data_IF_956350863367
#
_entry.id   IF_956350863367
#
_cell.length_a   1.000
_cell.length_b   1.000
_cell.length_c   1.000
_cell.angle_alpha   90.00
_cell.angle_beta   90.00
_cell.angle_gamma   90.00
#
_symmetry.space_group_name_H-M   'P 1'
#
loop_
_entity.id
_entity.type
_entity.pdbx_description
1 polymer ?
#
# COMPACT_ATOMS: atom_id res chain seq x y z
N UNK A 1 -7.15 -17.53 -2.36
CA UNK A 1 -6.34 -17.89 -1.12
C UNK A 1 -6.05 -16.82 -0.32
N UNK A 2 -6.02 -17.63 0.56
CA UNK A 2 -5.88 -17.01 1.83
C UNK A 2 -4.29 -16.18 1.90
N UNK A 3 -4.04 -15.09 1.44
CA UNK A 3 -2.04 -14.78 1.53
C UNK A 3 -2.52 -13.40 1.49
N UNK A 4 -1.24 -12.80 2.04
CA UNK A 4 -0.71 -11.19 2.39
C UNK A 4 0.02 -11.35 0.58
N UNK A 5 -0.71 -10.64 0.33
CA UNK A 5 0.65 -10.36 -1.31
C UNK A 5 1.41 -9.69 -1.52
N UNK A 6 2.25 -9.37 -0.45
CA UNK A 6 3.66 -8.52 -0.44
C UNK A 6 4.65 -9.46 -0.17
N UNK A 7 4.67 -10.43 0.97
CA UNK A 7 5.48 -11.60 1.15
C UNK A 7 5.78 -12.22 -0.33
N UNK A 8 4.83 -12.45 -0.77
CA UNK A 8 4.73 -13.68 -1.94
C UNK A 8 6.23 -12.62 -3.14
N UNK A 9 5.23 -11.45 -3.35
CA UNK A 9 6.08 -10.42 -4.27
C UNK A 9 7.66 -10.52 -3.58
N UNK A 10 8.08 -10.23 -2.74
CA UNK A 10 9.43 -10.38 -2.29
C UNK A 10 10.39 -11.57 -2.04
N UNK A 11 9.53 -12.63 -1.94
CA UNK A 11 10.05 -13.94 -2.10
C UNK A 11 10.46 -14.24 -3.73
N UNK A 12 9.88 -13.85 -4.45
CA UNK A 12 9.90 -14.03 -6.03
C UNK A 12 11.09 -12.85 -6.21
N UNK A 13 11.07 -11.46 -6.08
CA UNK A 13 12.27 -10.80 -6.45
C UNK A 13 13.47 -10.98 -5.73
N UNK A 14 13.69 -11.59 -4.32
CA UNK A 14 14.62 -12.17 -3.87
C UNK A 14 15.46 -13.15 -4.26
N UNK A 15 14.46 -14.10 -4.92
CA UNK A 15 14.67 -15.32 -5.80
C UNK A 15 15.81 -14.88 -7.27
N UNK A 16 15.28 -13.85 -7.99
CA UNK A 16 15.65 -13.85 -9.12
C UNK A 16 17.11 -12.28 -8.33
N UNK A 17 17.00 -11.83 -7.71
CA UNK A 17 18.51 -11.44 -7.06
C UNK A 17 19.79 -12.19 -6.94
N UNK A 18 18.84 -13.42 -5.93
CA UNK A 18 20.10 -14.38 -5.68
C UNK A 18 20.40 -15.71 -7.06
N UNK A 19 19.50 -15.55 -8.06
CA UNK A 19 19.79 -16.26 -9.45
C UNK A 19 20.75 -15.40 -10.26
N UNK A 20 21.06 -13.51 -10.11
CA UNK A 20 21.70 -13.10 -11.13
C UNK A 20 22.82 -12.89 -10.35
N UNK A 21 22.75 -12.51 -8.68
CA UNK A 21 24.59 -12.42 -8.27
C UNK A 21 25.04 -13.80 -8.16
N UNK A 22 24.12 -15.26 -9.02
CA UNK A 22 25.14 -16.50 -9.80
C UNK A 22 25.25 -16.43 -10.63
N UNK A 23 25.16 -15.15 -10.96
CA UNK A 23 25.33 -15.41 -12.91
C UNK A 23 24.19 -16.38 -13.73
N UNK A 24 22.80 -16.24 -13.39
CA UNK A 24 22.36 -16.95 -13.61
C UNK A 24 21.29 -16.24 -14.41
N UNK A 25 20.37 -16.21 -15.43
CA UNK A 25 19.09 -15.74 -16.09
C UNK A 25 18.37 -15.11 -14.95
N UNK A 26 17.40 -14.31 -15.04
CA UNK A 26 16.10 -14.07 -14.91
C UNK A 26 15.33 -15.37 -15.10
N UNK A 27 14.77 -16.35 -14.40
CA UNK A 27 13.84 -17.52 -14.85
C UNK A 27 11.98 -17.31 -14.52
N UNK A 28 11.61 -15.96 -13.95
CA UNK A 28 10.28 -15.36 -13.63
C UNK A 28 10.42 -13.96 -13.03
N UNK A 29 9.53 -13.18 -13.68
CA UNK A 29 9.20 -11.96 -12.97
C UNK A 29 8.00 -12.12 -12.57
N UNK A 30 7.35 -11.38 -11.89
CA UNK A 30 6.11 -11.11 -11.28
C UNK A 30 5.74 -9.66 -12.39
N UNK A 31 4.55 -10.00 -13.10
CA UNK A 31 3.90 -9.26 -13.85
C UNK A 31 2.63 -8.58 -13.39
N UNK A 32 2.33 -9.08 -12.47
CA UNK A 32 0.67 -8.71 -12.09
C UNK A 32 0.15 -9.32 -11.14
N UNK A 33 0.06 -8.58 -9.88
CA UNK A 33 -1.00 -8.73 -8.71
C UNK A 33 -2.00 -8.68 -9.45
N UNK A 34 -3.19 -9.86 -8.91
CA UNK A 34 -4.61 -9.99 -9.69
C UNK A 34 -5.62 -9.59 -8.14
N UNK A 35 -6.24 -9.38 -7.74
CA UNK A 35 -7.03 -9.58 -6.57
C UNK A 35 -8.60 -9.50 -7.66
N UNK A 36 -9.31 -10.81 -7.07
CA UNK A 36 -10.39 -11.30 -7.66
C UNK A 36 -11.15 -10.64 -5.96
N UNK A 37 -12.18 -10.03 -6.35
CA UNK A 37 -13.28 -9.58 -5.79
C UNK A 37 -14.98 -9.94 -6.00
N UNK A 38 -15.70 -10.30 -5.05
CA UNK A 38 -16.87 -10.76 -5.21
C UNK A 38 -17.81 -9.72 -5.06
N UNK A 39 -18.56 -8.59 -6.17
CA UNK A 39 -19.40 -7.80 -6.40
C UNK A 39 -20.39 -8.04 -5.33
N UNK A 40 -20.87 -9.62 -5.09
CA UNK A 40 -22.77 -9.75 -4.47
C UNK A 40 -22.00 -9.70 -2.72
N UNK A 41 -20.72 -9.96 -2.43
CA UNK A 41 -20.56 -10.14 -1.54
C UNK A 41 -20.10 -8.76 -0.85
N UNK A 42 -19.32 -8.10 -1.46
CA UNK A 42 -18.43 -6.66 -1.14
C UNK A 42 -20.02 -5.72 -1.24
N UNK A 43 -20.94 -6.15 -2.24
CA UNK A 43 -22.71 -5.29 -1.19
C UNK A 43 -23.03 -5.79 -0.50
N UNK A 44 -23.20 -7.11 -0.20
CA UNK A 44 -24.49 -7.43 1.05
C UNK A 44 -23.68 -7.34 2.24
N UNK A 45 -22.16 -8.02 2.56
CA UNK A 45 -21.14 -7.80 3.66
C UNK A 45 -20.62 -6.98 4.35
N UNK A 46 -20.34 -6.53 2.98
CA UNK A 46 -19.36 -5.10 3.52
C UNK A 46 -19.63 -3.66 3.05
N UNK A 47 -21.45 -3.57 2.64
CA UNK A 47 -21.78 -2.23 2.57
C UNK A 47 -21.15 -1.63 1.32
N UNK A 48 -20.83 -2.26 0.08
CA UNK A 48 -20.13 -2.33 -1.22
C UNK A 48 -18.86 -1.65 -1.00
N UNK A 49 -18.22 -2.31 0.29
CA UNK A 49 -17.07 -2.06 0.25
C UNK A 49 -16.68 -0.72 1.60
N UNK A 50 -17.78 -0.09 1.87
CA UNK A 50 -17.32 0.61 2.99
C UNK A 50 -17.05 0.45 3.92
N UNK A 51 -17.27 -0.74 4.79
CA UNK A 51 -16.55 -1.17 5.74
C UNK A 51 -15.21 -1.74 5.75
N UNK A 52 -14.93 -1.98 4.96
CA UNK A 52 -13.55 -2.30 4.42
C UNK A 52 -12.38 -1.08 5.13
N UNK A 53 -13.11 0.24 4.79
CA UNK A 53 -13.12 1.73 5.31
C UNK A 53 -12.79 2.30 6.47
N UNK A 54 -13.37 1.38 7.36
CA UNK A 54 -14.09 1.42 8.61
C UNK A 54 -12.27 1.13 9.75
N UNK A 55 -12.34 1.41 10.81
CA UNK A 55 -11.47 0.29 11.43
C UNK A 55 -11.35 -0.47 11.66
N UNK A 56 -10.48 -1.73 11.57
CA UNK A 56 -10.56 -3.07 11.52
C UNK A 56 -9.94 -2.74 12.96
N UNK A 57 -10.69 -4.07 14.79
CA UNK A 57 -10.44 -4.07 15.39
C UNK A 57 -9.26 -5.30 15.54
N UNK A 58 -9.47 -6.03 14.68
CA UNK A 58 -8.43 -7.62 14.05
C UNK A 58 -7.31 -7.61 13.13
N UNK A 59 -6.27 -7.50 13.07
CA UNK A 59 -5.31 -7.62 11.93
C UNK A 59 -5.50 -8.96 11.63
N UNK A 60 -5.89 -10.08 12.24
CA UNK A 60 -5.99 -11.61 11.75
C UNK A 60 -7.35 -11.80 11.23
N UNK A 61 -8.32 -10.66 10.86
CA UNK A 61 -9.39 -10.36 10.17
C UNK A 61 -9.79 -10.31 8.86
N UNK A 62 -11.05 -11.18 8.55
CA UNK A 62 -11.12 -11.45 7.15
C UNK A 62 -10.87 -10.18 6.24
N UNK A 63 -11.60 -8.96 6.84
CA UNK A 63 -11.89 -7.85 6.52
C UNK A 63 -10.33 -6.82 6.54
N UNK A 64 -9.38 -7.45 7.50
CA UNK A 64 -8.12 -6.83 7.39
C UNK A 64 -7.36 -7.58 6.26
N UNK A 65 -7.42 -8.72 5.40
CA UNK A 65 -7.07 -9.23 4.80
C UNK A 65 -7.42 -9.28 3.43
N UNK A 66 -8.97 -8.79 3.33
CA UNK A 66 -9.49 -8.03 2.03
C UNK A 66 -9.45 -6.66 1.49
N UNK A 67 -8.81 -5.62 2.83
CA UNK A 67 -8.21 -4.63 2.40
C UNK A 67 -6.96 -4.41 2.05
N UNK A 68 -5.88 -5.22 2.48
CA UNK A 68 -4.39 -5.66 1.98
C UNK A 68 -4.59 -6.08 1.22
N UNK A 69 -5.66 -7.33 0.46
CA UNK A 69 -5.47 -7.88 -0.67
C UNK A 69 -5.83 -6.61 -1.99
N UNK A 70 -6.55 -5.67 -1.29
CA UNK A 70 -7.24 -4.58 -2.61
C UNK A 70 -6.37 -3.69 -2.66
N UNK A 71 -5.83 -3.43 -1.90
CA UNK A 71 -4.63 -1.95 -1.56
C UNK A 71 -3.10 -2.50 -2.18
N UNK A 72 -2.72 -3.84 -2.59
CA UNK A 72 -1.52 -4.39 -3.00
C UNK A 72 -1.65 -5.23 -4.53
N UNK A 73 -2.85 -4.72 -5.11
CA UNK A 73 -3.13 -5.22 -6.42
C UNK A 73 -3.00 -4.23 -7.38
N UNK A 74 -2.34 -4.87 -8.38
CA UNK A 74 -2.56 -4.07 -9.96
C UNK A 74 -3.59 -4.25 -10.81
N UNK A 75 -4.65 -5.29 -10.68
CA UNK A 75 -5.59 -5.09 -11.21
C UNK A 75 -6.99 -6.09 -10.56
N UNK A 76 -7.76 -5.73 -10.30
CA UNK A 76 -8.83 -6.25 -9.29
C UNK A 76 -9.94 -6.78 -10.67
N UNK A 77 -10.66 -8.09 -10.26
CA UNK A 77 -11.31 -8.63 -11.09
C UNK A 77 -12.67 -8.59 -10.53
N UNK A 78 -13.59 -7.67 -10.63
CA UNK A 78 -14.96 -7.89 -10.05
C UNK A 78 -15.58 -8.95 -10.53
N UNK A 79 -15.81 -9.78 -10.35
CA UNK A 79 -16.70 -10.88 -10.01
C UNK A 79 -17.63 -11.06 -9.88
N UNK A 80 -18.86 -11.50 -10.27
CA UNK A 80 -20.21 -11.57 -10.32
C UNK A 80 -21.07 -10.22 -10.08
N UNK A 81 -19.89 -9.22 -11.62
CA UNK A 81 -20.61 -7.96 -11.37
C UNK A 81 -22.20 -8.05 -11.78
N UNK A 82 -22.99 -9.10 -12.49
CA UNK A 82 -24.59 -9.37 -12.79
C UNK A 82 -25.57 -9.20 -11.23
N UNK A 83 -24.50 -9.72 -10.49
CA UNK A 83 -25.46 -9.63 -9.15
C UNK A 83 -25.66 -8.46 -8.41
N UNK A 84 -25.20 -7.45 -8.58
CA UNK A 84 -25.29 -5.94 -8.37
C UNK A 84 -25.75 -4.82 -9.45
N UNK A 85 -26.43 -3.92 -8.96
CA UNK A 85 -26.66 -2.90 -9.69
C UNK A 85 -25.68 -1.46 -10.13
N UNK A 86 -25.78 -0.97 -11.13
CA UNK A 86 -24.78 0.13 -11.23
C UNK A 86 -24.36 1.06 -10.38
N UNK A 87 -25.47 1.31 -9.69
CA UNK A 87 -25.12 2.19 -8.24
C UNK A 87 -24.20 1.39 -7.40
N UNK A 88 -24.72 0.54 -6.88
CA UNK A 88 -23.79 -0.31 -6.18
C UNK A 88 -22.23 -0.62 -6.73
N UNK A 89 -22.27 -1.20 -8.29
CA UNK A 89 -20.91 -1.17 -9.14
C UNK A 89 -20.36 0.08 -8.71
N UNK A 90 -20.78 0.86 -9.23
CA UNK A 90 -20.35 2.18 -9.20
C UNK A 90 -19.47 2.75 -8.00
N UNK A 91 -20.10 2.45 -6.57
CA UNK A 91 -19.60 2.81 -5.60
C UNK A 91 -18.86 1.42 -4.83
N UNK A 92 -18.69 0.47 -5.01
CA UNK A 92 -17.30 -0.51 -5.49
C UNK A 92 -16.33 -0.18 -5.40
N UNK A 93 -16.18 0.35 -7.00
CA UNK A 93 -14.90 0.93 -7.76
C UNK A 93 -14.89 1.88 -6.73
N UNK A 94 -15.83 3.06 -6.81
CA UNK A 94 -14.98 4.03 -5.81
C UNK A 94 -14.40 3.56 -4.60
N UNK A 95 -14.81 2.70 -3.45
CA UNK A 95 -13.86 1.90 -2.71
C UNK A 95 -12.33 1.59 -3.07
N UNK A 96 -12.52 0.58 -4.19
CA UNK A 96 -11.57 -0.34 -4.57
C UNK A 96 -10.57 1.26 -4.69
N UNK A 97 -10.92 2.14 -5.74
CA UNK A 97 -9.92 3.42 -6.07
C UNK A 97 -9.25 4.06 -5.03
N UNK A 98 -10.44 4.28 -3.87
CA UNK A 98 -9.74 4.53 -2.48
C UNK A 98 -8.45 3.50 -2.33
N UNK A 99 -8.45 2.58 -1.79
CA UNK A 99 -7.44 1.81 -1.04
C UNK A 99 -6.46 1.24 -2.69
N UNK A 100 -6.53 1.67 -3.61
CA UNK A 100 -5.88 0.76 -4.68
C UNK A 100 -6.14 2.36 -5.86
N UNK A 101 -5.59 3.03 -5.67
CA UNK A 101 -5.89 4.80 -6.81
C UNK A 101 -5.46 4.35 -8.40
N UNK A 102 -4.03 3.14 -8.32
CA UNK A 102 -3.89 2.63 -9.49
C UNK A 102 -4.63 1.48 -10.28
N UNK A 103 -5.28 0.85 -9.30
CA UNK A 103 -5.80 -0.78 -10.01
C UNK A 103 -6.95 -0.43 -11.13
N UNK A 104 -6.39 -1.51 -12.12
CA UNK A 104 -7.28 -1.70 -13.20
C UNK A 104 -8.29 -2.41 -12.48
N UNK A 105 -9.65 -1.83 -12.86
CA UNK A 105 -10.69 -2.80 -12.56
C UNK A 105 -11.36 -3.45 -13.97
N UNK A 106 -12.01 -4.95 -13.91
CA UNK A 106 -12.25 -5.35 -14.69
C UNK A 106 -13.73 -5.79 -14.08
N UNK A 107 -14.60 -5.91 -14.41
CA UNK A 107 -16.06 -6.55 -14.66
C UNK A 107 -15.98 -7.81 -15.29
N UNK A 108 -16.47 -8.99 -14.25
CA UNK A 108 -16.51 -10.10 -14.59
C UNK A 108 -17.81 -11.10 -14.28
N UNK A 109 -18.18 -12.19 -14.92
CA UNK A 109 -19.51 -12.78 -14.57
C UNK A 109 -18.57 -14.20 -14.80
N UNK A 110 -18.92 -14.97 -13.91
CA UNK A 110 -18.48 -16.40 -14.03
C UNK A 110 -16.57 -16.19 -14.14
N UNK A 111 -16.28 -15.37 -13.91
CA UNK A 111 -15.03 -15.00 -13.85
C UNK A 111 -14.18 -15.42 -15.44
N UNK A 112 -15.25 -14.97 -16.28
CA UNK A 112 -14.77 -14.51 -17.32
C UNK A 112 -14.11 -13.11 -17.73
N UNK A 113 -12.48 -13.50 -18.23
CA UNK A 113 -11.82 -12.14 -18.20
C UNK A 113 -11.10 -12.46 -19.57
N UNK A 114 -11.00 -11.89 -20.40
CA UNK A 114 -9.77 -11.90 -21.52
C UNK A 114 -8.12 -11.61 -21.17
N UNK A 115 -7.68 -13.00 -21.13
CA UNK A 115 -6.31 -13.40 -20.52
C UNK A 115 -5.55 -12.36 -20.96
N UNK A 116 -5.85 -11.93 -22.17
CA UNK A 116 -4.22 -10.51 -22.72
C UNK A 116 -4.42 -9.51 -21.81
N UNK A 117 -5.73 -9.12 -21.06
CA UNK A 117 -5.60 -8.29 -20.12
C UNK A 117 -5.41 -8.17 -19.03
N UNK A 118 -4.69 -9.86 -18.63
CA UNK A 118 -4.05 -10.26 -17.15
C UNK A 118 -2.34 -10.76 -17.08
N UNK A 119 -2.14 -10.96 -18.75
CA UNK A 119 -0.89 -11.40 -18.63
C UNK A 119 -0.10 -10.65 -19.41
N UNK A 120 0.99 -10.91 -19.02
CA UNK A 120 2.05 -9.96 -19.77
C UNK A 120 1.99 -8.63 -20.11
N UNK A 121 1.50 -7.87 -18.85
CA UNK A 121 0.55 -6.72 -18.74
C UNK A 121 1.91 -5.23 -18.17
N UNK A 122 2.61 -6.28 -17.57
CA UNK A 122 4.10 -5.28 -16.81
C UNK A 122 3.91 -4.21 -15.78
N UNK A 123 2.33 -4.62 -15.31
CA UNK A 123 1.85 -3.88 -14.41
C UNK A 123 2.63 -3.77 -13.09
N UNK A 124 3.31 -4.70 -12.65
CA UNK A 124 3.38 -5.21 -11.28
C UNK A 124 4.92 -4.16 -11.40
N UNK A 125 5.44 -2.93 -10.50
CA UNK A 125 6.58 -2.55 -10.02
C UNK A 125 6.45 -2.75 -8.79
N UNK A 126 7.79 -3.24 -7.94
CA UNK A 126 8.11 -3.67 -6.84
C UNK A 126 9.01 -2.56 -6.26
N UNK A 127 9.54 -1.42 -6.83
CA UNK A 127 9.74 -0.35 -5.80
C UNK A 127 8.05 0.24 -5.73
N UNK A 128 7.09 0.48 -6.86
CA UNK A 128 5.54 1.37 -5.96
C UNK A 128 5.01 0.49 -5.30
N UNK A 129 5.16 -1.00 -5.53
CA UNK A 129 4.71 -1.82 -4.66
C UNK A 129 4.64 -1.66 -3.25
N UNK A 130 6.34 -1.46 -2.76
CA UNK A 130 6.94 -1.22 -1.79
C UNK A 130 6.74 0.15 -1.24
N UNK A 131 6.87 1.45 -2.07
CA UNK A 131 6.30 2.63 -2.02
C UNK A 131 4.68 2.91 -2.00
N UNK A 132 3.73 2.19 -2.01
CA UNK A 132 2.60 2.08 -2.02
C UNK A 132 2.00 2.16 -1.34
N UNK A 133 2.64 2.93 -0.22
CA UNK A 133 1.47 3.96 1.04
C UNK A 133 0.55 4.62 0.24
N UNK A 134 -0.62 4.76 -0.61
CA UNK A 134 -1.49 4.74 -1.23
C UNK A 134 -1.16 6.95 -1.25
N UNK A 135 -0.59 7.33 -0.59
CA UNK A 135 -0.32 8.75 -0.38
C UNK A 135 0.43 9.55 -0.38
N UNK A 136 1.70 8.99 -0.34
CA UNK A 136 3.08 9.77 -1.37
C UNK A 136 2.29 10.41 -2.76
N UNK A 137 1.97 9.80 -3.32
CA UNK A 137 1.47 9.86 -4.96
C UNK A 137 0.83 11.38 -4.66
N UNK A 138 -0.03 11.05 -3.60
CA UNK A 138 -1.61 12.63 -3.77
C UNK A 138 -0.49 13.76 -3.36
N UNK A 139 0.61 13.88 -2.65
CA UNK A 139 1.22 14.98 -2.11
C UNK A 139 2.20 15.28 -3.32
N UNK A 140 3.35 14.42 -3.98
CA UNK A 140 3.94 15.20 -5.35
C UNK A 140 2.88 15.58 -6.42
N UNK A 141 2.21 15.47 -6.19
CA UNK A 141 1.04 15.92 -7.30
C UNK A 141 0.28 16.75 -6.80
N UNK A 142 0.56 16.87 -5.49
CA UNK A 142 -0.31 18.87 -4.71
C UNK A 142 0.67 19.59 -5.20
N UNK A 143 1.99 19.52 -4.83
CA UNK A 143 3.15 20.38 -5.47
C UNK A 143 3.34 21.06 -6.55
N UNK A 144 2.44 20.18 -7.40
CA UNK A 144 2.70 20.58 -9.23
C UNK A 144 1.74 20.97 -9.78
N UNK A 145 0.40 20.55 -9.04
CA UNK A 145 -1.45 20.90 -10.23
C UNK A 145 -2.19 21.65 -8.35
N UNK A 146 -2.22 23.60 -8.91
CA UNK A 146 -3.05 24.04 -8.24
C UNK A 146 -4.09 23.59 -9.39
N UNK A 147 -4.96 22.80 -9.68
CA UNK A 147 -6.22 23.11 -10.30
C UNK A 147 -7.36 21.77 -10.07
N UNK A 148 -8.11 22.84 -9.10
CA UNK A 148 -9.52 22.44 -8.84
C UNK A 148 -9.73 21.04 -9.73
N UNK A 149 -9.85 19.81 -9.23
CA UNK A 149 -10.78 18.85 -8.88
C UNK A 149 -10.97 18.19 -7.35
N UNK A 150 -12.25 18.49 -7.05
CA UNK A 150 -12.79 17.93 -5.66
C UNK A 150 -13.11 16.49 -5.46
N UNK A 151 -11.77 16.08 -5.25
CA UNK A 151 -11.79 14.19 -5.37
C UNK A 151 -12.79 13.95 -4.71
N UNK A 152 -13.13 13.05 -5.45
CA UNK A 152 -14.14 11.79 -4.54
C UNK A 152 -14.00 11.59 -3.13
N UNK A 153 -12.96 11.63 -2.68
CA UNK A 153 -12.43 11.21 -1.29
C UNK A 153 -13.36 11.99 -0.32
N UNK A 154 -13.69 13.30 -0.79
CA UNK A 154 -14.62 14.07 -0.13
C UNK A 154 -15.97 13.72 0.01
N UNK A 155 -16.71 13.10 -1.24
CA UNK A 155 -17.76 12.41 -0.98
C UNK A 155 -17.90 11.43 0.26
N UNK A 156 -17.07 11.27 1.17
CA UNK A 156 -17.25 9.83 1.82
C UNK A 156 -16.12 10.22 3.31
N UNK A 157 -16.13 11.72 3.04
CA UNK A 157 -15.52 12.09 4.21
C UNK A 157 -14.36 11.50 4.76
N UNK A 158 -13.30 11.18 3.76
CA UNK A 158 -12.12 10.42 4.00
C UNK A 158 -10.83 11.51 3.45
N UNK A 159 -10.14 11.63 4.32
CA UNK A 159 -9.09 12.69 4.03
C UNK A 159 -7.57 12.11 4.14
N UNK A 160 -6.68 12.03 3.22
CA UNK A 160 -5.45 11.51 3.69
C UNK A 160 -4.46 12.97 3.65
N UNK A 161 -3.38 12.68 4.51
CA UNK A 161 -2.24 13.51 4.73
C UNK A 161 -0.91 12.75 5.01
N UNK A 162 0.06 13.57 4.53
CA UNK A 162 1.42 13.45 4.88
C UNK A 162 2.14 13.80 5.79
N UNK A 163 2.90 13.70 6.87
CA UNK A 163 3.22 14.55 8.11
C UNK A 163 4.36 14.18 8.05
N UNK A 164 5.39 14.79 7.45
CA UNK A 164 6.82 14.93 7.56
C UNK A 164 7.62 15.26 8.68
N UNK A 165 8.98 14.95 9.40
CA UNK A 165 9.64 15.90 10.26
C UNK A 165 11.09 15.38 10.34
N UNK A 166 12.36 16.45 10.07
CA UNK A 166 13.22 16.13 10.25
C UNK A 166 13.62 16.01 11.68
N UNK A 167 12.69 15.74 12.58
CA UNK A 167 12.99 16.16 14.65
C UNK A 167 12.83 14.49 14.47
N UNK A 168 14.27 13.89 15.43
CA UNK A 168 13.32 12.87 16.43
C UNK A 168 11.85 12.84 16.98
N UNK A 169 11.29 11.52 17.08
CA UNK A 169 10.24 11.74 18.00
C UNK A 169 10.43 11.10 19.86
N UNK A 170 9.41 12.12 20.40
CA UNK A 170 9.51 10.98 21.76
C UNK A 170 8.25 10.31 21.75
N UNK A 171 9.38 8.86 22.08
CA UNK A 171 8.36 7.68 21.81
C UNK A 171 7.29 7.74 22.92
N UNK A 172 6.86 8.27 24.50
CA UNK A 172 6.06 8.27 25.53
C UNK A 172 4.72 9.31 24.40
N UNK A 173 5.39 10.47 23.94
CA UNK A 173 4.21 11.49 23.45
C UNK A 173 3.71 10.66 22.07
N UNK A 174 4.53 9.95 21.14
CA UNK A 174 4.11 9.30 20.05
C UNK A 174 2.63 8.25 20.47
N UNK A 175 3.53 7.45 21.63
CA UNK A 175 2.55 6.54 21.94
C UNK A 175 1.18 7.00 22.52
N UNK A 176 1.13 8.18 23.15
CA UNK A 176 -0.08 8.84 23.89
C UNK A 176 -0.56 9.45 22.77
N UNK A 177 -0.36 10.04 22.00
CA UNK A 177 -0.58 10.63 20.50
C UNK A 177 -1.75 8.97 19.94
N UNK A 178 -1.55 8.29 19.51
CA UNK A 178 -1.49 7.19 18.97
C UNK A 178 -3.36 6.62 20.02
N UNK A 179 -3.04 6.72 20.84
CA UNK A 179 -4.22 5.90 22.12
C UNK A 179 -4.79 7.12 22.42
N UNK A 180 -4.88 8.18 21.98
CA UNK A 180 -6.25 9.29 21.89
C UNK A 180 -6.55 9.83 20.05
N UNK A 181 -5.69 9.30 19.58
CA UNK A 181 -6.26 10.12 17.59
C UNK A 181 -7.40 9.37 18.13
N UNK A 182 -8.29 9.61 18.10
CA UNK A 182 -10.08 8.81 17.18
C UNK A 182 -10.19 9.34 15.85
N UNK A 183 -10.68 8.31 15.14
CA UNK A 183 -11.07 8.69 13.62
C UNK A 183 -9.52 8.22 12.20
N UNK A 184 -8.82 8.12 13.19
CA UNK A 184 -7.22 7.08 12.10
C UNK A 184 -8.06 5.53 11.25
N UNK A 185 -8.26 5.68 10.29
CA UNK A 185 -8.16 4.43 9.28
C UNK A 185 -7.23 3.57 9.40
N UNK A 186 -6.06 4.19 8.86
CA UNK A 186 -5.08 4.04 8.79
C UNK A 186 -3.65 4.92 8.70
N UNK A 187 -2.47 4.31 9.14
CA UNK A 187 -1.11 5.02 8.94
C UNK A 187 -0.18 4.01 8.92
N UNK A 188 0.65 4.45 8.20
CA UNK A 188 1.94 4.02 7.49
C UNK A 188 3.24 4.59 7.67
N UNK A 189 4.09 4.83 7.89
CA UNK A 189 5.32 5.14 7.93
C UNK A 189 6.55 5.15 8.55
N UNK A 190 7.77 5.19 8.31
CA UNK A 190 8.73 4.92 9.16
C UNK A 190 9.47 6.18 10.22
N UNK A 191 9.49 6.22 11.55
CA UNK A 191 9.79 6.65 12.71
C UNK A 191 10.87 7.03 12.78
N UNK A 192 11.26 7.78 13.67
CA UNK A 192 12.85 8.03 14.40
C UNK A 192 12.90 8.47 15.64
N UNK A 193 12.55 7.83 16.84
CA UNK A 193 13.03 8.43 18.26
C UNK A 193 14.23 8.97 18.72
N UNK A 194 14.14 9.48 19.61
CA UNK A 194 15.34 10.14 20.87
C UNK A 194 16.07 9.69 21.06
N UNK A 195 15.37 8.31 21.75
CA UNK A 195 16.16 7.70 22.32
C UNK A 195 16.83 6.51 21.83
N UNK A 196 16.82 6.77 20.17
CA UNK A 196 17.37 5.41 19.39
C UNK A 196 17.52 6.13 18.20
N UNK A 197 18.61 6.68 18.22
CA UNK A 197 18.42 7.80 17.25
C UNK A 197 19.23 6.98 15.55
N UNK A 198 19.50 5.98 16.09
CA UNK A 198 19.95 5.25 14.64
C UNK A 198 19.08 3.85 14.16
N UNK A 199 17.96 3.97 14.23
CA UNK A 199 17.34 2.35 14.52
C UNK A 199 16.13 3.31 13.49
N UNK A 200 15.37 3.34 12.45
CA UNK A 200 14.05 3.24 11.72
C UNK A 200 13.17 2.26 12.24
N UNK A 201 12.09 2.74 12.87
CA UNK A 201 10.71 2.24 13.22
C UNK A 201 10.19 2.03 12.44
N UNK A 202 9.27 0.85 11.19
CA UNK A 202 8.07 0.93 10.62
C UNK A 202 6.99 1.33 11.69
N UNK A 203 6.46 1.82 11.57
CA UNK A 203 4.78 2.05 12.14
C UNK A 203 3.69 1.70 11.25
N UNK A 204 2.86 0.94 11.87
CA UNK A 204 1.51 0.13 10.92
C UNK A 204 0.32 1.00 11.76
N UNK A 205 -0.94 1.32 11.70
CA UNK A 205 -1.81 1.30 12.13
C UNK A 205 -3.15 1.04 11.34
N UNK A 206 -4.39 0.05 11.78
CA UNK A 206 -5.33 -0.68 10.75
C UNK A 206 -6.57 -0.44 12.23
N UNK A 207 -7.20 0.59 12.40
CA UNK A 207 -8.46 1.18 13.50
C UNK A 207 -7.59 1.55 14.77
N UNK A 208 -8.00 0.56 15.69
CA UNK A 208 -7.12 0.54 17.01
C UNK A 208 -5.85 0.18 16.81
N UNK A 209 -5.41 -0.83 16.28
CA UNK A 209 -4.25 -2.02 15.91
C UNK A 209 -3.31 -1.09 15.50
N UNK A 210 -2.40 -1.15 16.33
CA UNK A 210 -0.51 -0.49 15.48
C UNK A 210 -0.19 -1.30 16.23
N UNK A 211 0.79 -1.76 15.19
CA UNK A 211 2.37 -1.59 15.50
C UNK A 211 3.39 -0.85 15.23
N UNK A 212 4.71 -1.30 15.61
CA UNK A 212 6.10 -0.42 16.03
C UNK A 212 6.95 -1.29 16.13
N UNK A 213 7.78 -1.86 14.80
CA UNK A 213 8.50 -2.47 14.41
C UNK A 213 9.95 -1.85 13.89
N UNK A 214 10.95 -2.58 14.73
CA UNK A 214 12.45 -2.02 14.21
C UNK A 214 12.74 -2.73 13.37
N UNK A 215 12.55 -1.93 12.26
CA UNK A 215 13.15 -2.37 10.95
C UNK A 215 14.16 -2.26 10.25
N UNK A 216 14.94 -1.38 10.26
CA UNK A 216 16.23 -1.18 9.74
C UNK A 216 17.34 -0.23 10.24
N UNK A 217 18.38 0.56 10.48
CA UNK A 217 18.91 1.75 10.46
C UNK A 217 19.18 2.80 9.27
N UNK A 218 18.89 3.86 10.00
CA UNK A 218 18.89 4.76 9.31
C UNK A 218 20.40 5.41 8.19
N UNK A 219 20.62 5.08 7.46
CA UNK A 219 21.80 5.49 6.15
C UNK A 219 22.26 6.11 6.82
N UNK A 220 22.20 7.83 7.33
CA UNK A 220 22.34 8.43 8.34
C UNK A 220 23.48 8.07 9.73
N UNK A 221 23.19 7.05 9.89
CA UNK A 221 23.89 6.55 11.11
C UNK A 221 24.85 5.20 10.91
N UNK A 222 25.27 4.94 9.58
CA UNK A 222 26.17 4.82 9.31
C UNK A 222 27.46 5.00 8.78
N UNK A 223 28.64 4.59 8.84
CA UNK A 223 30.06 5.35 8.70
C UNK A 223 29.98 6.06 7.62
N UNK A 224 30.43 7.47 7.58
CA UNK A 224 30.65 7.99 6.71
C UNK A 224 31.25 7.89 5.16
N UNK A 225 32.00 6.60 5.36
CA UNK A 225 32.31 6.24 4.43
C UNK A 225 31.53 4.94 3.61
N UNK A 226 30.76 4.42 4.32
CA UNK A 226 29.40 3.55 3.62
C UNK A 226 28.04 4.37 3.05
N UNK A 227 27.76 5.81 3.86
CA UNK A 227 26.89 6.67 3.31
C UNK A 227 27.65 6.73 2.17
N UNK A 228 28.78 7.34 1.59
CA UNK A 228 29.57 7.75 0.31
C UNK A 228 29.26 6.71 -0.51
N UNK A 229 29.79 5.34 -0.06
CA UNK A 229 29.47 4.24 -1.82
C UNK A 229 28.58 3.90 -1.90
N UNK A 230 27.68 4.38 -0.82
CA UNK A 230 25.73 3.92 -0.84
C UNK A 230 25.30 5.04 -1.69
N UNK A 231 25.76 6.33 -1.47
CA UNK A 231 25.19 6.94 -2.42
C UNK A 231 25.86 7.67 -4.04
N UNK A 232 27.14 6.89 -4.01
CA UNK A 232 27.73 6.66 -5.18
C UNK A 232 27.20 5.89 -6.39
N UNK A 233 26.62 4.47 -5.04
CA UNK A 233 25.94 3.27 -6.24
C UNK A 233 24.44 3.36 -6.45
N UNK A 234 23.77 4.49 -5.60
CA UNK A 234 22.80 4.57 -6.20
C UNK A 234 22.45 6.45 -6.37
N UNK A 235 22.43 7.21 -7.64
CA UNK A 235 22.21 8.28 -7.97
C UNK A 235 21.14 9.08 -7.65
N UNK A 236 19.84 8.15 -7.34
CA UNK A 236 18.58 8.71 -6.90
C UNK A 236 18.80 8.68 -5.69
N UNK A 237 18.70 8.52 -4.99
CA UNK A 237 19.23 8.47 -4.02
C UNK A 237 19.99 9.40 -2.56
N UNK A 238 21.40 9.98 -4.07
CA UNK A 238 22.17 11.30 -3.60
C UNK A 238 21.26 12.37 -4.32
N UNK A 239 20.21 12.20 -5.00
CA UNK A 239 19.57 13.73 -5.50
C UNK A 239 18.80 14.22 -4.25
N UNK A 240 18.43 13.17 -3.14
CA UNK A 240 17.18 13.66 -2.16
C UNK A 240 18.54 13.15 -0.98
N UNK A 241 19.19 12.79 -0.80
CA UNK A 241 20.19 13.28 0.48
C UNK A 241 20.48 14.88 1.17
#
# INVERSE_FOLDING_TARGET
>A
GICEPIPIAQTITAANETLYSRGLPELFHLDNIICVADAARLSNEFNCGKHLLEPCEDEDSLDSLLMQQLEFCNTVILNKAETVNEDEKNEIKAVIHKLCKDAGIIEASFGQVNLEELLNTHNFDYEKAQNNIGWIHEIEEHEHHHHEHEGEALEYGISTFVWQTRKPLDLKKFTNLLNNYPNVIRTKGYVWFDNQPDSAYLFEQAGKLNSLTEDSLWIASAPKQDQMDLLKANPQLAQNW
#
